data_IF_102615286765
#
_entry.id   IF_102615286765
#
_cell.length_a   1.000
_cell.length_b   1.000
_cell.length_c   1.000
_cell.angle_alpha   90.00
_cell.angle_beta   90.00
_cell.angle_gamma   90.00
#
_symmetry.space_group_name_H-M   'P 1'
#
loop_
_entity.id
_entity.type
_entity.pdbx_description
1 polymer ?
#
# COMPACT_ATOMS: atom_id res chain seq x y z
N UNK A 1 -13.75 -12.12 22.13
CA UNK A 1 -13.04 -10.77 22.64
C UNK A 1 -11.57 -10.13 22.33
N UNK A 2 -11.27 -8.79 22.21
CA UNK A 2 -10.04 -8.00 21.90
C UNK A 2 -8.80 -8.96 22.45
N UNK A 3 -9.63 -9.25 23.70
CA UNK A 3 -8.00 -9.69 24.44
C UNK A 3 -7.83 -10.84 23.82
N UNK A 4 -8.80 -12.18 23.51
CA UNK A 4 -8.08 -13.15 23.01
C UNK A 4 -7.93 -12.75 21.76
N UNK A 5 -7.98 -12.32 20.47
CA UNK A 5 -7.88 -11.66 19.49
C UNK A 5 -6.49 -11.31 19.64
N UNK A 6 -6.36 -10.77 20.76
CA UNK A 6 -4.71 -9.90 20.65
C UNK A 6 -3.77 -11.43 21.25
N UNK A 7 -4.28 -12.26 21.75
CA UNK A 7 -3.69 -12.81 22.75
C UNK A 7 -2.93 -13.79 21.50
N UNK A 8 -3.94 -14.45 20.87
CA UNK A 8 -3.59 -15.05 19.36
C UNK A 8 -2.69 -14.88 18.30
N UNK A 9 -3.40 -13.54 17.77
CA UNK A 9 -2.20 -12.63 17.25
C UNK A 9 -0.79 -12.76 17.98
N UNK A 10 -0.34 -12.25 19.33
CA UNK A 10 0.62 -12.11 19.69
C UNK A 10 1.78 -13.67 19.29
N UNK A 11 0.68 -14.38 19.74
CA UNK A 11 1.69 -16.10 19.74
C UNK A 11 1.96 -15.90 18.43
N UNK A 12 1.26 -15.87 17.38
CA UNK A 12 1.53 -16.56 15.70
C UNK A 12 2.65 -15.25 15.92
N UNK A 13 2.87 -13.90 15.78
CA UNK A 13 3.83 -13.03 15.50
C UNK A 13 4.91 -13.65 16.39
N UNK A 14 5.15 -14.11 17.72
CA UNK A 14 6.31 -14.36 18.21
C UNK A 14 6.78 -15.72 17.67
N UNK A 15 5.86 -16.79 17.62
CA UNK A 15 6.22 -17.60 16.51
C UNK A 15 7.15 -17.38 15.11
N UNK A 16 6.83 -16.64 14.34
CA UNK A 16 7.12 -16.42 13.02
C UNK A 16 8.84 -15.16 13.59
N UNK A 17 8.75 -14.52 14.51
CA UNK A 17 9.99 -13.83 14.66
C UNK A 17 10.90 -14.79 15.18
N UNK A 18 10.52 -16.21 15.32
CA UNK A 18 11.42 -17.35 16.25
C UNK A 18 11.90 -17.95 15.02
N UNK A 19 11.44 -17.83 13.96
CA UNK A 19 11.70 -18.35 12.51
C UNK A 19 13.44 -17.46 12.25
N UNK A 20 14.54 -18.06 12.04
CA UNK A 20 15.81 -16.88 11.80
C UNK A 20 16.07 -16.99 10.04
N UNK A 21 14.86 -16.47 9.82
CA UNK A 21 14.81 -16.42 8.17
C UNK A 21 14.48 -15.12 7.59
N UNK A 22 15.73 -14.56 7.23
CA UNK A 22 15.82 -12.97 6.93
C UNK A 22 14.76 -12.50 5.94
N UNK A 23 14.24 -13.46 5.03
CA UNK A 23 13.05 -13.34 3.74
C UNK A 23 11.73 -13.28 4.60
N UNK A 24 11.43 -13.30 5.91
CA UNK A 24 9.73 -13.39 7.01
C UNK A 24 10.19 -11.67 7.58
N UNK A 25 9.28 -10.82 7.16
CA UNK A 25 8.83 -9.73 8.13
C UNK A 25 7.67 -10.07 8.73
N UNK A 26 6.90 -9.54 9.52
CA UNK A 26 5.96 -9.64 10.03
C UNK A 26 5.15 -8.08 10.38
N UNK A 27 3.43 -7.61 10.31
CA UNK A 27 3.36 -6.51 10.47
C UNK A 27 1.69 -7.21 11.09
N UNK A 28 1.26 -5.78 12.35
CA UNK A 28 0.39 -5.98 13.02
C UNK A 28 -0.64 -5.70 12.30
N UNK A 29 -1.96 -6.65 11.88
CA UNK A 29 -2.85 -6.07 10.78
C UNK A 29 -4.49 -6.06 11.14
N UNK A 30 -4.55 -5.22 11.68
CA UNK A 30 -6.02 -5.01 12.24
C UNK A 30 -6.44 -4.58 10.81
N UNK A 31 -7.79 -5.04 10.39
CA UNK A 31 -8.70 -4.75 9.12
C UNK A 31 -8.90 -3.28 8.45
N UNK A 32 -9.46 -2.61 9.37
CA UNK A 32 -9.25 -1.45 8.96
C UNK A 32 -10.31 -0.54 10.09
N UNK A 33 -10.22 0.71 10.13
CA UNK A 33 -11.58 1.69 10.94
C UNK A 33 -12.33 1.31 11.77
N UNK A 34 -13.68 1.28 10.13
CA UNK A 34 -14.75 0.80 10.17
C UNK A 34 -14.89 -0.90 11.07
N UNK A 35 -14.02 -2.00 10.42
CA UNK A 35 -14.45 -2.93 11.11
C UNK A 35 -14.15 -3.56 12.42
N UNK A 36 -12.84 -2.42 12.90
CA UNK A 36 -12.85 -2.98 14.14
C UNK A 36 -13.16 -1.90 15.07
N UNK A 37 -13.01 -2.51 16.51
CA UNK A 37 -13.21 -1.66 17.43
C UNK A 37 -12.35 -0.92 18.11
N UNK A 38 -12.12 0.15 18.36
CA UNK A 38 -11.33 1.26 18.73
C UNK A 38 -10.44 0.29 19.51
N UNK A 39 -10.81 0.19 20.94
CA UNK A 39 -10.11 -0.98 21.61
C UNK A 39 -8.88 -1.86 21.29
N UNK A 40 -9.50 -2.29 19.58
CA UNK A 40 -9.13 -3.89 19.25
C UNK A 40 -7.32 -2.89 18.46
N UNK A 41 -7.75 -2.05 17.70
CA UNK A 41 -7.24 -0.84 16.87
C UNK A 41 -6.03 -0.20 17.72
N UNK A 42 -6.23 0.23 19.00
CA UNK A 42 -5.40 0.80 20.36
C UNK A 42 -4.41 -0.15 20.66
N UNK A 43 -4.91 -1.73 21.53
CA UNK A 43 -4.26 -2.57 21.55
C UNK A 43 -3.36 -3.40 20.19
N UNK A 44 -3.80 -2.82 18.91
CA UNK A 44 -3.09 -3.77 17.98
C UNK A 44 -1.80 -2.64 17.67
N UNK A 45 -2.11 -1.51 18.02
CA UNK A 45 -0.80 -0.28 17.77
C UNK A 45 0.01 -0.41 18.89
N UNK A 46 -0.53 -0.65 20.04
CA UNK A 46 0.60 -0.92 21.71
C UNK A 46 1.31 -1.88 21.21
N UNK A 47 0.68 -3.70 20.68
CA UNK A 47 1.56 -4.60 20.38
C UNK A 47 2.66 -4.48 19.27
N UNK A 48 2.16 -3.70 18.33
CA UNK A 48 3.50 -2.75 17.25
C UNK A 48 4.29 -2.56 17.67
N UNK A 49 3.82 -1.24 18.66
CA UNK A 49 5.31 -0.36 19.41
C UNK A 49 6.13 -1.57 20.59
N UNK A 50 5.61 -2.32 21.09
CA UNK A 50 5.98 -2.94 22.24
C UNK A 50 6.52 -4.09 21.08
N UNK A 51 6.62 -4.72 20.21
CA UNK A 51 7.31 -5.64 19.22
C UNK A 51 8.23 -5.09 18.54
N UNK A 52 7.88 -3.64 18.35
CA UNK A 52 8.78 -3.27 17.40
C UNK A 52 8.84 -3.63 15.67
N UNK A 53 7.68 -3.53 15.37
CA UNK A 53 7.38 -4.23 14.57
C UNK A 53 6.07 -3.07 13.77
N UNK A 54 6.07 -2.88 12.02
CA UNK A 54 4.74 -2.48 11.46
C UNK A 54 3.58 -2.48 11.67
N UNK A 55 2.69 -1.33 11.41
CA UNK A 55 1.67 -1.69 11.16
C UNK A 55 0.98 -1.84 9.36
N UNK A 56 0.14 -2.91 9.39
CA UNK A 56 -0.94 -2.85 8.13
C UNK A 56 -1.64 -2.85 8.30
N UNK A 57 -2.67 -1.54 7.70
CA UNK A 57 -4.17 -1.36 7.74
C UNK A 57 -5.38 -0.54 6.33
N UNK A 58 -5.95 -1.18 6.51
CA UNK A 58 -7.02 -0.48 5.42
C UNK A 58 -7.08 0.89 5.62
N UNK A 59 -7.38 1.84 4.85
CA UNK A 59 -7.91 3.23 5.38
C UNK A 59 -8.16 3.94 3.71
N UNK A 60 -9.39 4.79 4.07
CA UNK A 60 -9.70 5.61 3.00
C UNK A 60 -9.91 5.09 1.71
N UNK A 61 -10.76 3.81 2.06
CA UNK A 61 -10.74 2.78 0.52
C UNK A 61 -12.11 3.28 -0.04
N UNK A 62 -13.23 3.62 0.69
CA UNK A 62 -14.48 3.77 0.20
C UNK A 62 -15.47 4.92 0.94
N UNK A 63 -16.18 5.85 -0.12
CA UNK A 63 -16.83 7.33 0.84
C UNK A 63 -17.69 6.64 2.06
N UNK A 64 -18.04 5.16 1.90
CA UNK A 64 -19.13 4.53 2.79
C UNK A 64 -18.29 4.42 4.07
N UNK A 65 -16.98 3.87 4.20
CA UNK A 65 -16.11 3.59 5.31
C UNK A 65 -15.96 5.09 5.71
N UNK A 66 -15.82 6.02 4.81
CA UNK A 66 -15.68 7.62 5.41
C UNK A 66 -16.96 7.85 6.43
N UNK A 67 -18.17 7.85 5.65
CA UNK A 67 -19.19 8.20 6.76
C UNK A 67 -19.68 7.02 7.86
N UNK A 68 -19.37 5.96 7.82
CA UNK A 68 -19.29 4.96 9.08
C UNK A 68 -18.20 5.84 10.15
N UNK A 69 -17.42 6.20 9.86
CA UNK A 69 -16.23 6.24 10.95
C UNK A 69 -16.72 8.00 11.32
N UNK A 70 -17.01 8.75 10.28
CA UNK A 70 -17.85 9.84 10.62
C UNK A 70 -18.95 10.12 11.72
N UNK A 71 -19.66 9.43 11.56
CA UNK A 71 -21.08 9.15 12.15
C UNK A 71 -20.30 8.36 13.71
N UNK A 72 -19.40 7.45 13.57
CA UNK A 72 -18.65 6.87 14.73
C UNK A 72 -18.49 7.77 15.77
N UNK A 73 -17.19 8.24 15.44
CA UNK A 73 -16.47 8.93 16.13
C UNK A 73 -16.26 10.94 15.67
N UNK A 74 -17.15 11.59 14.98
CA UNK A 74 -16.85 12.76 14.68
C UNK A 74 -15.85 12.78 13.71
N UNK A 75 -15.47 12.27 13.28
CA UNK A 75 -13.59 12.58 12.30
C UNK A 75 -13.15 11.29 10.77
N UNK A 76 -12.75 11.52 9.96
CA UNK A 76 -12.35 10.76 8.75
C UNK A 76 -11.48 9.73 9.82
N UNK A 77 -11.26 9.20 8.34
CA UNK A 77 -10.48 7.48 8.85
C UNK A 77 -9.28 7.95 9.35
N UNK A 78 -8.51 8.98 8.65
CA UNK A 78 -7.18 9.64 8.83
C UNK A 78 -6.92 10.32 10.32
N UNK A 79 -7.73 11.30 10.70
CA UNK A 79 -7.79 11.94 11.20
C UNK A 79 -8.33 10.76 12.51
N UNK A 80 -8.95 9.88 12.35
CA UNK A 80 -9.23 8.98 13.53
C UNK A 80 -7.97 7.89 13.96
N UNK A 81 -7.37 7.86 13.04
CA UNK A 81 -6.20 7.23 12.78
C UNK A 81 -4.97 7.58 13.65
N UNK A 82 -5.09 9.24 13.51
CA UNK A 82 -4.20 10.04 13.35
C UNK A 82 -4.01 10.91 15.63
N UNK A 83 -5.16 10.46 15.87
CA UNK A 83 -5.75 10.77 17.28
C UNK A 83 -5.43 9.34 18.32
N UNK A 84 -5.54 8.01 17.72
CA UNK A 84 -4.95 6.99 17.95
C UNK A 84 -3.40 6.78 17.82
N UNK A 85 -2.44 7.70 17.31
CA UNK A 85 -0.93 7.28 17.26
C UNK A 85 -0.63 6.78 16.08
N UNK A 86 -1.55 6.07 15.36
CA UNK A 86 -1.17 5.61 13.88
C UNK A 86 -0.05 6.03 12.94
N UNK A 87 -0.45 7.12 12.81
CA UNK A 87 0.91 8.35 12.08
C UNK A 87 1.96 8.47 12.27
N UNK A 88 1.98 8.14 13.91
CA UNK A 88 3.97 8.20 14.69
C UNK A 88 4.22 6.88 14.71
N UNK A 89 4.26 5.84 13.87
CA UNK A 89 4.69 4.59 14.22
C UNK A 89 4.52 4.17 12.33
N UNK A 90 5.64 3.36 12.19
CA UNK A 90 5.57 3.10 10.98
C UNK A 90 4.13 1.98 10.49
N UNK A 91 3.81 2.72 9.22
CA UNK A 91 2.58 2.25 8.85
C UNK A 91 2.12 2.04 7.75
N UNK A 92 1.28 0.92 6.93
CA UNK A 92 1.51 0.86 5.92
C UNK A 92 -0.40 0.81 5.24
N UNK A 93 -0.74 1.57 4.90
CA UNK A 93 -1.78 2.20 4.72
C UNK A 93 -2.52 1.86 3.55
N UNK A 94 -3.40 0.81 3.08
CA UNK A 94 -3.94 0.34 2.11
C UNK A 94 -4.67 0.68 1.66
N UNK A 95 -4.85 1.04 -0.05
CA UNK A 95 -6.22 2.31 -0.79
C UNK A 95 -5.77 3.50 -0.86
N UNK A 96 -5.54 4.29 0.13
CA UNK A 96 -5.99 5.91 -0.02
C UNK A 96 -6.90 6.38 -0.80
N UNK A 97 -8.01 5.80 -0.99
CA UNK A 97 -8.70 6.72 -2.27
C UNK A 97 -9.45 7.83 -2.17
N UNK A 98 -10.04 8.15 -0.58
CA UNK A 98 -10.60 9.06 -0.30
C UNK A 98 -10.11 9.93 0.34
N UNK A 99 -8.61 10.04 0.57
CA UNK A 99 -7.91 11.00 0.91
C UNK A 99 -8.06 12.21 0.83
N UNK A 100 -8.26 13.45 1.19
CA UNK A 100 -8.18 14.59 0.25
C UNK A 100 -6.72 15.22 0.43
N UNK A 101 -6.59 16.34 0.20
CA UNK A 101 -5.34 17.21 0.03
C UNK A 101 -4.95 17.35 1.74
N UNK A 102 -5.59 17.75 2.63
CA UNK A 102 -4.79 17.90 4.33
C UNK A 102 -4.94 16.80 4.59
N UNK A 103 -5.36 16.10 4.45
CA UNK A 103 -5.18 13.94 4.94
C UNK A 103 -3.69 14.41 4.27
N UNK A 104 -3.29 14.41 2.60
CA UNK A 104 -2.02 13.97 1.85
C UNK A 104 -1.12 14.97 2.87
N UNK A 105 -1.10 16.19 3.02
CA UNK A 105 -0.41 17.04 3.90
C UNK A 105 -0.32 16.49 5.25
N UNK A 106 -0.97 15.97 6.12
CA UNK A 106 -0.23 15.44 7.07
C UNK A 106 0.50 13.95 7.20
N UNK A 107 0.31 13.31 6.05
CA UNK A 107 1.06 12.05 5.61
C UNK A 107 2.42 12.73 5.81
N UNK A 108 2.69 13.91 5.34
CA UNK A 108 4.35 14.03 4.58
C UNK A 108 5.10 14.16 5.85
N UNK A 109 4.81 14.36 6.84
CA UNK A 109 5.43 14.07 8.38
C UNK A 109 5.22 13.30 9.44
N UNK A 110 4.54 11.92 8.20
CA UNK A 110 4.03 10.78 9.47
C UNK A 110 4.87 9.54 9.35
N UNK A 111 5.24 8.50 9.55
CA UNK A 111 5.61 7.37 9.61
C UNK A 111 4.64 5.91 8.45
N UNK A 112 4.11 6.70 7.75
CA UNK A 112 2.56 6.24 6.53
C UNK A 112 3.56 5.72 5.43
N UNK A 113 3.34 4.93 5.01
CA UNK A 113 3.46 4.52 3.16
C UNK A 113 1.96 4.07 2.73
N UNK A 114 1.74 4.27 1.44
CA UNK A 114 0.25 3.64 1.26
C UNK A 114 0.89 2.76 0.19
N UNK A 115 -0.07 1.21 0.22
CA UNK A 115 -0.15 0.11 -0.54
C UNK A 115 -0.92 0.61 -1.36
N UNK A 116 -1.16 1.15 -2.78
CA UNK A 116 -1.92 1.22 -3.94
C UNK A 116 -2.81 -0.28 -4.47
N UNK A 117 -3.67 -0.71 -4.57
CA UNK A 117 -4.48 -1.67 -5.07
C UNK A 117 -4.84 -1.12 -6.00
N UNK A 118 -5.03 -1.15 -6.99
CA UNK A 118 -5.27 -0.09 -7.89
C UNK A 118 -6.83 -1.24 -9.09
N UNK A 119 -6.61 -2.39 -9.38
CA UNK A 119 -7.54 -3.58 -9.45
C UNK A 119 -8.26 -3.30 -8.73
N UNK A 120 -8.14 -3.81 -7.30
CA UNK A 120 -9.03 -4.39 -6.29
C UNK A 120 -9.94 -2.76 -6.31
N UNK A 121 -9.46 -1.56 -6.53
CA UNK A 121 -10.26 -0.35 -6.35
C UNK A 121 -11.08 -0.46 -7.39
N UNK A 122 -10.78 -0.53 -8.68
CA UNK A 122 -11.78 -0.89 -9.55
C UNK A 122 -12.75 -1.73 -9.37
N UNK A 123 -12.46 -2.64 -9.36
CA UNK A 123 -12.84 -4.00 -9.09
C UNK A 123 -14.59 -3.90 -7.96
N UNK A 124 -14.31 -3.08 -6.72
CA UNK A 124 -14.76 -3.01 -5.66
C UNK A 124 -15.31 -1.75 -5.76
N UNK A 125 -15.47 -0.46 -7.14
CA UNK A 125 -15.88 0.60 -7.23
C UNK A 125 -15.29 1.60 -6.20
N UNK A 126 -14.37 1.20 -5.38
CA UNK A 126 -14.50 2.62 -4.69
C UNK A 126 -13.56 3.61 -4.97
N UNK A 127 -12.88 3.68 -6.28
CA UNK A 127 -12.69 4.97 -7.05
C UNK A 127 -10.90 4.81 -7.33
N UNK A 128 -10.72 5.81 -7.56
CA UNK A 128 -9.18 6.22 -7.67
C UNK A 128 -8.41 7.01 -7.21
N UNK A 129 -7.31 6.42 -6.10
CA UNK A 129 -6.79 6.99 -5.44
C UNK A 129 -5.59 8.23 -5.81
N UNK A 130 -5.34 9.54 -4.93
CA UNK A 130 -4.72 10.33 -5.71
C UNK A 130 -2.87 9.98 -5.77
N UNK A 131 -2.47 9.04 -6.26
CA UNK A 131 -1.40 8.41 -6.23
C UNK A 131 -0.34 9.78 -6.38
N UNK A 132 -0.45 10.50 -7.40
CA UNK A 132 0.08 11.65 -8.23
C UNK A 132 0.72 12.35 -6.92
N UNK A 133 -0.32 13.25 -6.16
CA UNK A 133 -0.34 14.01 -5.06
C UNK A 133 0.29 13.42 -4.39
N UNK A 134 0.39 12.38 -3.53
CA UNK A 134 0.95 11.56 -2.69
C UNK A 134 2.11 11.49 -3.09
N UNK A 135 2.81 11.26 -4.48
CA UNK A 135 4.09 10.68 -4.84
C UNK A 135 5.13 12.80 -4.66
N UNK A 136 4.20 13.40 -5.49
CA UNK A 136 4.39 15.17 -5.56
C UNK A 136 4.79 15.09 -3.90
N UNK A 137 4.11 14.95 -3.09
CA UNK A 137 4.10 15.29 -1.53
C UNK A 137 5.36 14.32 -1.21
N UNK A 138 6.14 13.38 -1.59
CA UNK A 138 6.86 12.96 -0.65
C UNK A 138 6.98 11.53 -0.08
N UNK A 139 5.22 11.36 0.09
CA UNK A 139 4.95 10.05 0.36
C UNK A 139 5.12 8.96 -0.10
N UNK A 140 5.83 7.71 0.21
CA UNK A 140 5.87 6.56 -0.19
C UNK A 140 4.69 5.52 -0.61
N UNK A 141 4.71 5.60 -2.14
CA UNK A 141 3.83 4.66 -2.66
C UNK A 141 4.46 3.57 -3.47
N UNK A 142 3.52 2.42 -2.75
CA UNK A 142 4.10 1.05 -3.77
C UNK A 142 2.62 0.55 -4.02
N UNK A 143 2.99 -0.30 -5.14
CA UNK A 143 1.58 -0.81 -5.77
C UNK A 143 1.69 -2.52 -5.31
N UNK A 144 0.23 -2.84 -4.89
CA UNK A 144 0.17 -3.89 -4.44
C UNK A 144 -1.65 -4.30 -5.16
N UNK A 145 -1.51 -5.77 -4.67
CA UNK A 145 -2.77 -6.31 -5.43
C UNK A 145 -3.47 -6.64 -4.65
N UNK A 146 -3.83 -6.46 -2.98
CA UNK A 146 -4.88 -6.71 -2.40
C UNK A 146 -4.92 -8.27 -2.08
N UNK A 147 -5.94 -8.54 -1.76
CA UNK A 147 -6.14 -10.31 -1.38
C UNK A 147 -7.06 -11.12 -3.41
N UNK A 148 -6.81 -11.83 -3.57
CA UNK A 148 -7.60 -12.39 -4.75
C UNK A 148 -9.04 -12.40 -5.06
N UNK A 149 -10.07 -12.82 -3.60
CA UNK A 149 -10.43 -12.19 -3.75
C UNK A 149 -11.29 -10.92 -4.19
N UNK A 150 -10.46 -9.46 -4.12
CA UNK A 150 -10.86 -8.37 -4.46
C UNK A 150 -9.99 -7.83 -5.91
N UNK A 151 -9.25 -9.44 -6.40
CA UNK A 151 -8.82 -9.04 -7.46
C UNK A 151 -8.60 -9.94 -8.56
N UNK A 152 -9.08 -11.36 -8.37
CA UNK A 152 -8.48 -12.57 -9.44
C UNK A 152 -7.53 -13.38 -9.79
N UNK A 153 -6.17 -12.30 -9.44
CA UNK A 153 -5.53 -13.02 -9.70
C UNK A 153 -4.06 -12.07 -8.64
N UNK A 154 -2.83 -12.71 -9.20
CA UNK A 154 -1.61 -11.53 -8.13
C UNK A 154 -0.93 -11.07 -8.89
N UNK A 155 -1.26 -10.64 -10.70
CA UNK A 155 -0.25 -9.89 -11.39
C UNK A 155 0.23 -8.33 -11.29
N UNK A 156 1.48 -8.28 -10.65
CA UNK A 156 2.00 -7.14 -10.51
C UNK A 156 2.08 -6.52 -12.06
N UNK A 157 2.57 -6.59 -12.91
CA UNK A 157 2.46 -5.82 -13.91
C UNK A 157 1.43 -5.94 -14.29
N UNK A 158 0.34 -6.17 -14.18
CA UNK A 158 -1.08 -5.78 -14.47
C UNK A 158 -1.59 -4.80 -13.64
N UNK A 159 -1.23 -4.57 -12.43
CA UNK A 159 -1.39 -3.33 -11.47
C UNK A 159 -0.88 -2.70 -12.05
N UNK A 160 0.49 -2.51 -11.99
CA UNK A 160 1.28 -1.34 -12.65
C UNK A 160 0.98 -0.88 -13.94
N UNK A 161 0.26 -1.24 -15.15
CA UNK A 161 -0.59 -0.78 -16.12
C UNK A 161 -1.30 -0.28 -15.36
N UNK A 162 -2.19 -0.84 -14.86
CA UNK A 162 -3.60 -0.49 -14.56
C UNK A 162 -3.41 0.92 -13.66
N UNK A 163 -2.61 1.14 -13.02
CA UNK A 163 -1.82 2.44 -11.63
C UNK A 163 -2.05 3.26 -13.14
N UNK A 164 -0.82 3.06 -14.22
CA UNK A 164 -0.73 3.93 -14.78
C UNK A 164 -1.90 4.62 -15.73
N UNK A 165 -2.95 3.75 -16.55
CA UNK A 165 -3.95 4.54 -17.02
C UNK A 165 -4.73 5.13 -16.22
N UNK A 166 -5.32 4.56 -15.02
CA UNK A 166 -6.21 5.37 -14.34
C UNK A 166 -5.27 6.79 -13.59
N UNK A 167 -4.50 6.88 -13.52
CA UNK A 167 -3.56 7.87 -13.10
C UNK A 167 -3.73 9.03 -14.15
N UNK A 168 -3.36 8.67 -15.66
CA UNK A 168 -3.63 9.57 -16.73
C UNK A 168 -4.90 10.29 -17.00
N UNK A 169 -5.83 8.83 -16.60
CA UNK A 169 -7.15 9.12 -16.69
C UNK A 169 -7.64 11.05 -15.59
N UNK A 170 -7.65 10.33 -14.33
CA UNK A 170 -7.60 11.31 -13.47
C UNK A 170 -7.12 12.31 -13.20
N UNK A 171 -6.13 12.43 -13.76
CA UNK A 171 -5.25 13.85 -14.27
C UNK A 171 -5.57 14.44 -15.47
N UNK A 172 -6.44 13.93 -16.46
CA UNK A 172 -6.52 14.71 -17.53
C UNK A 172 -4.98 14.07 -18.56
N UNK A 173 -4.13 14.18 -17.95
CA UNK A 173 -2.72 14.32 -18.78
C UNK A 173 -2.10 12.66 -18.99
N UNK A 174 -1.65 12.56 -20.44
CA UNK A 174 -1.24 11.55 -20.51
C UNK A 174 0.40 11.15 -20.36
N UNK A 175 0.83 12.61 -20.01
CA UNK A 175 2.52 12.08 -19.51
C UNK A 175 2.53 11.99 -17.98
N UNK A 176 1.61 11.79 -17.49
CA UNK A 176 1.93 11.59 -15.75
C UNK A 176 1.77 10.01 -15.43
N UNK A 177 2.68 9.80 -14.52
CA UNK A 177 2.68 8.75 -14.15
C UNK A 177 3.43 7.30 -14.94
N UNK A 178 4.55 8.20 -15.94
CA UNK A 178 5.37 7.52 -17.03
C UNK A 178 5.86 6.17 -16.11
N UNK A 179 5.70 5.01 -17.47
CA UNK A 179 6.54 3.50 -17.24
C UNK A 179 7.63 3.67 -15.93
N UNK A 180 8.68 4.34 -15.90
CA UNK A 180 9.47 4.15 -15.03
C UNK A 180 8.60 4.58 -13.71
N UNK A 181 8.07 5.38 -13.94
CA UNK A 181 7.15 5.87 -12.45
C UNK A 181 6.51 4.31 -11.70
N UNK A 182 5.50 3.59 -12.55
CA UNK A 182 5.14 2.52 -12.40
C UNK A 182 6.13 1.26 -12.35
N UNK A 183 7.19 1.18 -13.07
CA UNK A 183 8.07 0.31 -12.70
C UNK A 183 8.60 0.54 -10.68
N UNK A 184 9.14 1.52 -10.56
CA UNK A 184 9.85 2.14 -9.22
C UNK A 184 8.74 1.72 -8.04
N UNK A 185 7.30 2.22 -8.52
CA UNK A 185 6.02 1.63 -7.37
C UNK A 185 6.22 -0.04 -7.20
N UNK A 186 6.32 -0.63 -8.43
CA UNK A 186 6.09 -1.99 -8.29
C UNK A 186 7.64 -2.73 -7.60
N UNK A 187 8.43 -1.52 -7.35
CA UNK A 187 10.07 -2.32 -7.22
C UNK A 187 10.17 -1.14 -5.77
N UNK A 188 11.47 -0.57 -5.89
CA UNK A 188 12.25 0.46 -5.21
C UNK A 188 10.79 1.03 -4.32
N UNK A 189 9.72 1.48 -4.64
CA UNK A 189 9.02 2.45 -4.10
C UNK A 189 8.31 1.36 -3.19
N UNK A 190 8.21 0.13 -3.64
CA UNK A 190 7.33 -1.00 -2.85
C UNK A 190 8.13 -1.20 -1.70
N UNK A 191 9.48 -1.57 -1.80
CA UNK A 191 10.53 -2.10 -0.74
C UNK A 191 10.49 -0.46 0.12
N UNK A 192 10.68 0.72 -0.45
CA UNK A 192 10.58 1.78 0.91
C UNK A 192 8.88 1.77 1.24
N UNK A 193 7.88 1.17 0.75
CA UNK A 193 6.66 0.94 1.90
C UNK A 193 6.79 0.28 2.75
N UNK A 194 7.40 -0.64 2.89
CA UNK A 194 7.99 -2.19 3.77
C UNK A 194 9.13 -1.84 4.33
N UNK A 195 10.03 -0.74 4.12
CA UNK A 195 10.83 0.06 5.09
C UNK A 195 12.52 -1.39 4.64
N UNK A 196 12.37 -1.87 3.74
CA UNK A 196 13.49 -2.80 3.25
C UNK A 196 13.69 -1.83 2.09
N UNK A 197 14.61 -1.00 1.44
CA UNK A 197 14.63 0.21 0.03
C UNK A 197 16.37 -0.58 0.04
N UNK A 198 16.57 -0.93 1.43
CA UNK A 198 18.46 -0.89 1.66
C UNK A 198 18.73 -2.29 1.91
N UNK A 199 17.41 -2.80 1.19
CA UNK A 199 17.75 -4.88 1.37
C UNK A 199 17.60 -4.81 -0.28
N UNK A 200 16.44 -4.67 -0.48
CA UNK A 200 15.60 -4.93 -1.88
C UNK A 200 15.25 -3.57 -2.83
N UNK A 201 14.63 -4.38 -3.96
CA UNK A 201 13.61 -3.22 -4.89
C UNK A 201 14.50 -2.83 -5.75
N UNK A 202 15.97 -2.82 -5.62
CA UNK A 202 16.79 -2.22 -6.93
C UNK A 202 18.12 -3.35 -6.93
N UNK A 203 18.96 -3.07 -8.08
CA UNK A 203 20.09 -4.18 -8.53
C UNK A 203 21.30 -3.23 -7.73
N UNK A 204 21.68 -3.30 -6.84
CA UNK A 204 22.78 -2.72 -6.29
C UNK A 204 23.67 -2.98 -5.18
N UNK A 205 24.86 -2.98 -5.07
CA UNK A 205 26.15 -3.38 -4.46
C UNK A 205 25.66 -3.71 -3.14
N UNK A 206 25.70 -4.65 -2.45
CA UNK A 206 25.07 -4.59 -0.68
C UNK A 206 23.38 -5.11 -0.80
N UNK A 207 23.05 -4.83 -1.67
CA UNK A 207 21.29 -5.45 -1.60
C UNK A 207 21.44 -6.79 -1.62
N UNK A 208 20.09 -7.61 -1.51
CA UNK A 208 19.81 -8.81 -2.19
C UNK A 208 19.56 -8.61 -3.53
N UNK A 209 19.89 -10.11 -4.45
CA UNK A 209 19.64 -10.04 -5.82
C UNK A 209 18.57 -11.02 -6.13
N UNK A 210 17.53 -9.92 -5.88
CA UNK A 210 15.77 -10.37 -6.01
C UNK A 210 15.81 -9.64 -7.81
N UNK A 211 15.75 -10.74 -8.28
CA UNK A 211 15.57 -10.36 -9.84
C UNK A 211 14.47 -10.92 -10.57
N UNK A 212 13.86 -11.04 -10.95
CA UNK A 212 12.73 -11.46 -12.40
C UNK A 212 13.43 -11.67 -13.79
N UNK A 213 13.82 -12.42 -14.79
CA UNK A 213 13.70 -13.08 -15.82
C UNK A 213 12.85 -13.10 -16.79
N UNK A 214 12.48 -12.48 -17.72
CA UNK A 214 11.14 -12.66 -18.19
C UNK A 214 11.41 -12.38 -19.73
N UNK A 215 10.70 -13.73 -20.29
CA UNK A 215 11.33 -13.70 -21.84
C UNK A 215 9.74 -14.09 -22.88
N UNK A 216 10.13 -13.07 -23.46
CA UNK A 216 8.40 -12.56 -24.01
C UNK A 216 8.34 -13.65 -25.16
N UNK A 217 9.52 -14.02 -25.57
CA UNK A 217 9.49 -15.11 -27.06
C UNK A 217 8.02 -15.71 -26.76
N UNK A 218 7.72 -15.64 -27.94
CA UNK A 218 6.21 -16.32 -28.87
C UNK A 218 4.74 -16.09 -27.81
N UNK A 219 4.82 -14.60 -27.20
CA UNK A 219 3.87 -13.66 -26.14
C UNK A 219 3.59 -12.77 -27.19
N UNK A 220 2.76 -12.99 -27.79
CA UNK A 220 2.49 -11.28 -28.61
C UNK A 220 2.41 -10.53 -27.85
N UNK A 221 1.19 -10.38 -27.00
CA UNK A 221 0.73 -9.08 -25.82
C UNK A 221 2.16 -9.09 -25.43
N UNK A 222 2.87 -9.80 -24.93
CA UNK A 222 4.48 -9.01 -24.49
C UNK A 222 5.33 -8.47 -25.34
N UNK A 223 5.59 -8.58 -26.73
CA UNK A 223 6.42 -7.89 -27.12
C UNK A 223 5.67 -6.40 -27.47
N UNK A 224 7.31 -5.42 -27.18
CA UNK A 224 6.68 -4.31 -27.18
C UNK A 224 6.76 -3.77 -28.81
N UNK A 225 5.50 -3.08 -29.01
CA UNK A 225 5.30 -2.44 -30.63
C UNK A 225 6.16 -1.87 -30.93
N UNK A 226 7.44 -1.68 -32.07
CA UNK A 226 8.43 -1.40 -32.60
C UNK A 226 7.86 0.25 -32.97
N UNK A 227 6.55 0.07 -33.06
CA UNK A 227 6.32 1.42 -33.88
C UNK A 227 5.53 2.25 -32.81
N UNK A 228 5.27 1.79 -31.17
CA UNK A 228 5.20 2.55 -30.35
C UNK A 228 5.85 3.51 -29.61
N UNK A 229 7.00 3.14 -29.72
CA UNK A 229 8.10 3.95 -28.97
C UNK A 229 8.34 5.22 -29.60
N UNK A 230 7.71 5.67 -30.95
CA UNK A 230 7.25 6.49 -31.59
C UNK A 230 6.46 7.61 -30.82
N UNK A 231 5.36 7.11 -30.42
CA UNK A 231 4.39 8.32 -29.55
C UNK A 231 4.64 8.64 -28.31
N UNK A 232 5.50 8.31 -27.53
CA UNK A 232 5.87 8.26 -26.22
C UNK A 232 7.29 9.29 -26.20
N UNK A 233 7.54 10.20 -27.44
CA UNK A 233 8.89 11.03 -26.81
C UNK A 233 8.31 12.10 -27.50
#
# INVERSE_FOLDING_TARGET
STAETMSRTRAIIEEILGYENPNFKVMVAPHSPYSCSKDLLEASLDMAKELNIPIHIHVAETKEESGIILKRYGKRPLAFLEELGYLDHPSVFAHGVELNEREIERLVTSQVAIAHNPISNLKLASGIAPIIQLQKAGVAVGIATDSVASNNNLDMFEEGRTAALLQKMKSGDASQFPIETALKALTIEGAKVLGMEKQIGSLEVGKQADFLVIQPQGKIHLQPDRKSTRLNS
#
